data_IF_435666449945
#
_entry.id   IF_435666449945
#
_cell.length_a   1.000
_cell.length_b   1.000
_cell.length_c   1.000
_cell.angle_alpha   90.00
_cell.angle_beta   90.00
_cell.angle_gamma   90.00
#
_symmetry.space_group_name_H-M   'P 1'
#
loop_
_entity.id
_entity.type
_entity.pdbx_description
1 polymer ?
#
# COMPACT_ATOMS: atom_id res chain seq x y z
N UNK A 1 11.04 34.82 -20.52
CA UNK A 1 10.21 34.02 -21.79
C UNK A 1 10.89 33.21 -22.37
N UNK A 2 10.60 31.80 -22.65
CA UNK A 2 10.08 30.80 -22.22
C UNK A 2 10.60 29.66 -22.06
N UNK A 3 10.50 28.79 -21.44
CA UNK A 3 10.03 27.28 -21.07
C UNK A 3 11.27 25.84 -21.89
N UNK A 4 10.80 24.70 -21.70
CA UNK A 4 10.27 23.60 -20.54
C UNK A 4 10.89 22.17 -20.49
N UNK A 5 11.75 21.72 -19.02
CA UNK A 5 10.65 20.77 -18.52
C UNK A 5 11.67 19.42 -18.89
N UNK A 6 13.04 18.75 -18.25
CA UNK A 6 12.78 17.00 -18.68
C UNK A 6 12.06 16.66 -17.36
N UNK A 7 10.98 16.09 -17.77
CA UNK A 7 10.27 15.03 -16.87
C UNK A 7 10.88 13.79 -15.96
N UNK A 8 11.66 13.99 -15.03
CA UNK A 8 12.11 12.60 -14.49
C UNK A 8 10.77 11.55 -14.44
N UNK A 9 10.35 10.69 -15.27
CA UNK A 9 9.18 9.66 -14.66
C UNK A 9 9.59 9.04 -13.73
N UNK A 10 9.06 9.29 -12.27
CA UNK A 10 9.16 8.32 -11.51
C UNK A 10 8.13 7.41 -11.39
N UNK A 11 8.94 5.92 -12.21
CA UNK A 11 7.98 4.64 -12.41
C UNK A 11 7.81 3.80 -10.90
N UNK A 12 6.65 4.23 -10.50
CA UNK A 12 6.58 4.07 -8.90
C UNK A 12 5.71 2.38 -9.05
N UNK A 13 5.91 1.40 -8.93
CA UNK A 13 5.24 0.21 -9.03
C UNK A 13 4.78 -0.11 -8.19
N UNK A 14 2.87 0.00 -8.33
CA UNK A 14 1.91 0.00 -7.45
C UNK A 14 2.02 -1.81 -6.63
N UNK A 15 1.74 -2.19 -5.61
CA UNK A 15 1.04 -3.02 -4.76
C UNK A 15 -0.27 -3.20 -4.95
N UNK A 16 -1.51 -4.44 -5.01
CA UNK A 16 -2.44 -4.65 -4.95
C UNK A 16 -2.65 -4.85 -3.68
N UNK A 17 -4.09 -3.15 -3.51
CA UNK A 17 -4.50 -2.91 -2.27
C UNK A 17 -5.12 -3.58 -1.46
N UNK A 18 -5.63 -5.08 -2.47
CA UNK A 18 -6.79 -5.92 -2.28
C UNK A 18 -5.97 -6.94 -1.22
N UNK A 19 -4.76 -7.03 -0.81
CA UNK A 19 -3.52 -7.63 0.20
C UNK A 19 -4.06 -6.86 1.53
N UNK A 20 -3.78 -5.81 1.84
CA UNK A 20 -3.66 -4.51 3.15
C UNK A 20 -4.90 -4.57 3.55
N UNK A 21 -5.77 -5.45 3.17
CA UNK A 21 -7.68 -5.38 3.78
C UNK A 21 -7.32 -6.89 4.58
N UNK A 22 -6.07 -7.53 4.50
CA UNK A 22 -6.08 -9.07 5.38
C UNK A 22 -5.55 -8.31 6.94
N UNK A 23 -6.12 -8.57 8.25
CA UNK A 23 -5.94 -7.53 9.38
C UNK A 23 -4.64 -8.14 9.85
N UNK A 24 -3.80 -9.27 9.77
CA UNK A 24 -3.15 -10.39 10.79
C UNK A 24 -1.74 -10.38 10.34
N UNK A 25 -0.95 -10.07 9.32
CA UNK A 25 0.67 -10.15 9.32
C UNK A 25 1.11 -8.88 7.90
N UNK A 26 1.66 -7.90 8.40
CA UNK A 26 3.00 -7.44 8.19
C UNK A 26 3.17 -5.97 9.59
N UNK A 27 3.60 -6.38 10.61
CA UNK A 27 4.29 -5.69 11.17
C UNK A 27 5.90 -6.08 11.13
N UNK A 28 6.61 -5.17 10.15
CA UNK A 28 7.85 -5.56 9.69
C UNK A 28 7.95 -6.38 7.99
N UNK A 29 7.00 -5.61 6.70
CA UNK A 29 7.43 -5.99 5.80
C UNK A 29 9.20 -5.21 5.20
N UNK A 30 9.69 -6.04 5.23
CA UNK A 30 11.06 -5.53 5.30
C UNK A 30 11.27 -5.54 3.17
N UNK A 31 11.57 -4.82 2.29
CA UNK A 31 10.98 -4.51 1.08
C UNK A 31 12.19 -4.83 0.62
N UNK A 32 12.82 -6.58 0.21
CA UNK A 32 14.34 -6.29 -0.66
C UNK A 32 13.64 -6.39 -2.05
N UNK A 33 14.09 -5.52 -2.55
CA UNK A 33 14.03 -5.59 -4.06
C UNK A 33 15.65 -5.96 -4.37
N UNK A 34 14.81 -6.89 -5.01
CA UNK A 34 16.28 -8.27 -5.83
C UNK A 34 16.73 -7.23 -7.24
N UNK A 35 17.17 -6.73 -7.15
CA UNK A 35 17.80 -6.26 -8.85
C UNK A 35 18.96 -7.53 -9.23
N UNK A 36 19.29 -8.28 -9.68
CA UNK A 36 20.01 -9.39 -10.50
C UNK A 36 21.19 -8.81 -10.55
N UNK A 37 22.29 -8.49 -9.79
CA UNK A 37 23.73 -7.84 -10.40
C UNK A 37 24.30 -8.74 -11.24
N UNK A 38 25.07 -7.71 -12.06
CA UNK A 38 26.60 -8.42 -12.58
C UNK A 38 27.84 -7.99 -12.22
N UNK A 39 28.52 -9.65 -12.20
CA UNK A 39 29.96 -9.65 -11.72
C UNK A 39 30.80 -8.67 -12.35
N UNK A 40 31.49 -7.96 -11.52
CA UNK A 40 32.92 -7.31 -11.84
C UNK A 40 34.01 -7.14 -11.22
N UNK A 41 34.83 -8.11 -10.39
CA UNK A 41 35.61 -7.60 -9.22
C UNK A 41 36.34 -6.58 -9.65
N UNK A 42 36.89 -5.33 -8.69
CA UNK A 42 38.17 -4.99 -8.47
C UNK A 42 38.53 -4.55 -7.52
N UNK A 43 39.59 -5.21 -6.60
CA UNK A 43 40.12 -4.64 -5.38
C UNK A 43 41.08 -3.70 -5.15
N UNK A 44 40.83 -3.05 -4.44
CA UNK A 44 42.39 -2.18 -3.29
C UNK A 44 41.79 -1.14 -2.32
N UNK A 45 41.72 -1.23 -1.02
CA UNK A 45 42.48 -0.57 0.07
C UNK A 45 42.36 0.76 0.31
N UNK A 46 42.47 1.50 1.41
CA UNK A 46 42.06 2.16 2.46
C UNK A 46 42.59 3.78 2.83
N UNK A 47 41.99 4.72 3.30
CA UNK A 47 42.44 5.66 3.98
C UNK A 47 41.35 6.23 4.84
N UNK A 48 41.70 6.56 6.12
CA UNK A 48 41.02 7.64 7.20
C UNK A 48 42.12 8.40 7.25
N UNK A 49 42.38 9.60 8.27
CA UNK A 49 41.10 10.44 8.72
C UNK A 49 41.21 12.09 8.53
N UNK A 50 40.72 12.59 8.55
CA UNK A 50 41.03 14.23 8.70
C UNK A 50 39.85 15.37 9.50
N UNK A 51 40.14 15.58 10.83
CA UNK A 51 39.56 16.29 11.42
C UNK A 51 38.89 17.75 11.07
N UNK A 52 38.00 18.31 11.35
CA UNK A 52 37.98 20.04 11.95
C UNK A 52 36.94 20.03 11.89
N UNK A 53 36.53 20.45 13.32
CA UNK A 53 36.61 21.45 14.57
C UNK A 53 35.02 22.15 14.50
N UNK A 54 35.11 22.65 15.76
CA UNK A 54 33.70 23.76 16.06
C UNK A 54 33.85 24.66 15.48
N UNK A 55 33.11 25.58 15.86
CA UNK A 55 33.07 27.22 15.81
C UNK A 55 31.37 27.36 16.33
N UNK A 56 31.05 28.30 16.99
CA UNK A 56 29.70 28.26 17.86
C UNK A 56 28.92 29.23 16.99
N UNK A 57 27.57 29.05 16.89
CA UNK A 57 26.86 30.49 16.09
C UNK A 57 25.67 30.19 17.37
N UNK A 58 25.66 31.39 17.63
CA UNK A 58 24.16 31.47 18.50
C UNK A 58 22.85 31.53 17.85
N UNK A 59 22.00 30.90 18.31
CA UNK A 59 20.51 30.74 18.13
C UNK A 59 19.93 31.48 18.63
N UNK A 60 19.57 32.82 18.46
CA UNK A 60 18.93 33.94 19.00
C UNK A 60 17.38 33.71 18.77
N UNK A 61 16.85 32.69 20.13
CA UNK A 61 15.12 32.35 20.12
C UNK A 61 14.38 33.83 20.01
N UNK A 62 13.75 34.01 18.40
CA UNK A 62 12.46 34.75 18.96
C UNK A 62 11.17 34.44 19.49
N UNK A 63 10.74 35.16 20.59
CA UNK A 63 9.61 34.68 21.68
C UNK A 63 8.47 35.28 20.11
N UNK A 64 7.99 34.13 20.19
CA UNK A 64 6.18 34.61 19.38
C UNK A 64 5.38 34.35 20.38
N UNK A 65 4.36 35.05 21.00
CA UNK A 65 3.71 35.17 21.96
C UNK A 65 2.27 34.61 21.49
N UNK A 66 2.03 33.32 22.00
CA UNK A 66 0.89 32.31 22.43
C UNK A 66 -0.18 32.69 22.77
N UNK A 67 -0.99 33.82 22.25
CA UNK A 67 -2.46 34.01 22.61
C UNK A 67 -2.97 33.11 22.59
N UNK A 68 -3.43 32.45 23.91
CA UNK A 68 -4.80 31.58 23.73
C UNK A 68 -5.86 32.26 23.47
N UNK A 69 -6.68 31.21 22.45
CA UNK A 69 -7.90 31.58 22.30
C UNK A 69 -9.05 29.92 22.24
N UNK A 70 -9.57 29.99 23.11
CA UNK A 70 -10.69 29.69 23.06
C UNK A 70 -11.41 28.61 22.11
N UNK A 71 -11.67 27.34 22.70
CA UNK A 71 -12.22 26.22 21.69
C UNK A 71 -13.62 26.69 21.35
N UNK A 72 -13.50 27.62 19.90
CA UNK A 72 -14.19 27.43 19.22
C UNK A 72 -14.13 26.88 17.71
N UNK A 73 -14.71 25.80 17.19
CA UNK A 73 -14.28 24.47 16.41
C UNK A 73 -14.44 25.85 14.89
N UNK A 74 -13.31 26.40 14.60
CA UNK A 74 -13.32 27.38 13.87
C UNK A 74 -13.69 26.96 12.13
N UNK A 75 -14.18 27.53 10.92
CA UNK A 75 -14.10 26.72 9.55
C UNK A 75 -12.87 26.52 9.18
N UNK A 76 -11.84 27.03 9.56
CA UNK A 76 -10.32 26.40 9.23
C UNK A 76 -9.80 25.02 9.42
N UNK A 77 -10.12 24.26 10.67
CA UNK A 77 -10.00 22.78 11.09
C UNK A 77 -10.59 22.01 10.42
N UNK A 78 -12.26 22.13 10.18
CA UNK A 78 -13.03 21.60 9.04
C UNK A 78 -12.18 21.06 7.65
N UNK A 79 -11.14 22.51 7.42
CA UNK A 79 -10.97 22.82 5.99
C UNK A 79 -9.88 21.69 5.90
N UNK A 80 -8.82 21.55 6.91
CA UNK A 80 -7.59 21.03 7.00
C UNK A 80 -8.12 19.37 7.50
N UNK A 81 -9.13 19.33 8.04
CA UNK A 81 -9.43 17.57 7.68
C UNK A 81 -10.14 17.26 6.74
N UNK A 82 -10.95 18.41 6.06
CA UNK A 82 -11.38 17.92 5.05
C UNK A 82 -10.75 17.72 3.55
N UNK A 83 -9.19 18.41 3.92
CA UNK A 83 -8.06 18.83 2.81
C UNK A 83 -6.96 17.19 2.64
N UNK A 84 -7.15 16.95 4.61
CA UNK A 84 -6.03 15.93 4.59
C UNK A 84 -7.26 14.06 4.51
N UNK A 85 -8.29 14.40 4.45
CA UNK A 85 -9.10 13.61 3.58
C UNK A 85 -9.22 13.16 2.63
N UNK A 86 -9.06 14.42 1.31
CA UNK A 86 -9.04 14.68 -0.26
C UNK A 86 -7.70 14.23 -0.52
N UNK A 87 -6.96 14.33 0.45
CA UNK A 87 -5.03 13.74 -0.33
C UNK A 87 -5.28 11.90 0.27
N UNK A 88 -5.99 11.83 1.25
CA UNK A 88 -5.93 9.77 0.99
C UNK A 88 -6.39 9.93 0.32
N UNK A 89 -7.72 10.31 -0.68
CA UNK A 89 -8.37 9.87 -1.69
C UNK A 89 -7.59 9.61 -2.74
N UNK A 90 -6.78 10.78 -2.71
CA UNK A 90 -5.25 10.52 -4.54
C UNK A 90 -4.62 9.34 -4.29
N UNK A 91 -4.55 8.30 -3.01
CA UNK A 91 -3.48 7.22 -2.88
C UNK A 91 -4.37 6.43 -2.96
N UNK A 92 -5.59 5.91 -3.57
CA UNK A 92 -6.35 5.06 -4.07
C UNK A 92 -5.39 4.52 -5.28
N UNK A 93 -4.55 3.69 -5.83
CA UNK A 93 -4.10 3.37 -6.81
C UNK A 93 -4.87 1.48 -7.14
N UNK A 94 -5.54 1.93 -8.31
CA UNK A 94 -6.07 0.47 -8.75
C UNK A 94 -4.52 -0.07 -9.40
N UNK A 95 -4.47 -1.49 -9.69
CA UNK A 95 -3.11 -2.40 -10.33
C UNK A 95 -3.37 -2.22 -11.68
N UNK A 96 -3.17 -0.92 -12.44
CA UNK A 96 -2.82 -0.28 -13.83
C UNK A 96 -1.36 0.20 -14.04
N UNK A 97 -0.63 -0.87 -14.83
CA UNK A 97 0.88 -0.27 -15.23
C UNK A 97 0.73 -0.40 -16.60
N UNK A 98 1.89 0.69 -16.96
CA UNK A 98 1.80 0.67 -18.51
C UNK A 98 3.37 0.27 -18.78
N UNK A 99 2.98 -0.88 -19.79
CA UNK A 99 4.69 -1.71 -20.08
C UNK A 99 4.76 -1.49 -21.21
N UNK A 100 6.42 -0.82 -21.09
CA UNK A 100 7.19 -0.40 -22.71
C UNK A 100 7.58 -1.79 -23.35
N UNK A 101 6.87 -1.45 -24.77
CA UNK A 101 7.82 -2.59 -25.93
C UNK A 101 9.04 -2.37 -25.71
N UNK A 102 9.69 -3.74 -25.75
CA UNK A 102 11.29 -4.09 -25.90
C UNK A 102 11.51 -4.27 -27.48
N UNK A 103 12.35 -4.17 -28.02
CA UNK A 103 12.92 -4.97 -29.22
C UNK A 103 13.99 -5.99 -29.05
N UNK A 104 14.40 -6.51 -28.06
CA UNK A 104 15.33 -7.55 -27.66
C UNK A 104 14.24 -8.57 -26.96
N UNK A 105 14.00 -9.97 -27.14
CA UNK A 105 13.07 -10.54 -27.04
C UNK A 105 14.18 -11.21 -25.42
N UNK A 106 13.33 -11.32 -24.17
CA UNK A 106 13.52 -12.14 -23.26
C UNK A 106 14.61 -11.84 -22.00
N UNK A 107 14.89 -9.89 -22.36
CA UNK A 107 15.56 -9.52 -20.81
C UNK A 107 14.87 -8.16 -20.21
N UNK A 108 13.19 -7.97 -20.46
CA UNK A 108 12.37 -6.74 -19.64
C UNK A 108 10.80 -7.57 -19.64
N UNK A 109 10.85 -8.91 -19.25
CA UNK A 109 9.41 -9.02 -18.05
C UNK A 109 9.44 -8.59 -16.74
N UNK A 110 7.90 -8.00 -17.07
CA UNK A 110 7.57 -7.71 -15.45
C UNK A 110 6.72 -8.42 -15.29
N UNK A 111 7.15 -9.03 -13.90
CA UNK A 111 6.24 -9.81 -12.97
C UNK A 111 5.90 -9.33 -11.78
N UNK A 112 4.51 -9.91 -11.40
CA UNK A 112 3.57 -9.98 -10.26
C UNK A 112 3.48 -10.83 -9.41
N UNK A 113 4.36 -10.79 -8.08
CA UNK A 113 4.36 -12.12 -7.06
C UNK A 113 2.85 -12.18 -6.26
N UNK A 114 2.89 -13.02 -6.04
CA UNK A 114 0.99 -13.59 -5.33
C UNK A 114 1.57 -14.75 -4.75
N UNK A 115 0.85 -15.20 -3.28
CA UNK A 115 0.88 -16.20 -2.42
C UNK A 115 0.05 -16.68 -2.53
N UNK A 116 -0.28 -18.76 -2.74
CA UNK A 116 -1.28 -18.95 -2.74
C UNK A 116 -1.19 -20.20 -1.80
N UNK A 117 -2.03 -21.19 -1.24
CA UNK A 117 -2.17 -21.84 -0.80
C UNK A 117 -2.48 -23.15 -1.14
N UNK A 118 -1.94 -24.78 -0.66
CA UNK A 118 -2.18 -25.86 -1.59
C UNK A 118 -3.74 -26.09 -1.81
N UNK A 119 -3.97 -26.57 -2.88
CA UNK A 119 -5.48 -26.87 -3.44
C UNK A 119 -6.21 -25.53 -3.82
N UNK A 120 -5.71 -24.06 -3.42
CA UNK A 120 -6.63 -22.86 -3.91
C UNK A 120 -7.13 -22.87 -5.40
N UNK A 121 -7.87 -22.41 -5.80
CA UNK A 121 -8.26 -22.67 -7.31
C UNK A 121 -7.64 -20.92 -7.08
N UNK A 122 -7.01 -20.67 -8.57
CA UNK A 122 -6.63 -19.19 -8.94
C UNK A 122 -7.14 -18.73 -9.96
N UNK A 123 -7.78 -17.74 -10.46
CA UNK A 123 -8.11 -17.07 -11.04
C UNK A 123 -7.44 -15.57 -11.81
N UNK A 124 -6.61 -16.04 -12.87
CA UNK A 124 -6.03 -14.68 -12.96
C UNK A 124 -6.38 -13.62 -14.12
N UNK A 125 -7.24 -12.55 -14.18
CA UNK A 125 -7.54 -12.10 -15.38
C UNK A 125 -7.09 -11.33 -15.72
N UNK A 126 -6.45 -10.61 -17.18
CA UNK A 126 -5.85 -10.06 -17.15
C UNK A 126 -6.58 -8.81 -18.43
N UNK A 127 -6.53 -7.78 -18.70
CA UNK A 127 -7.30 -7.26 -19.54
C UNK A 127 -6.06 -5.79 -20.25
N UNK A 128 -5.45 -6.56 -21.46
CA UNK A 128 -4.18 -6.11 -21.76
C UNK A 128 -5.10 -4.65 -23.23
N UNK A 129 -4.42 -3.76 -22.57
CA UNK A 129 -4.88 -2.60 -24.30
C UNK A 129 -4.24 -2.54 -25.33
N UNK A 130 -4.99 -2.46 -26.25
CA UNK A 130 -4.33 -1.95 -27.63
C UNK A 130 -4.91 -2.85 -28.76
N UNK A 131 -4.69 -2.79 -30.05
CA UNK A 131 -5.65 -3.49 -31.16
C UNK A 131 -4.51 -4.49 -31.50
N UNK A 132 -4.91 -5.57 -32.01
CA UNK A 132 -3.91 -6.85 -32.67
C UNK A 132 -3.72 -6.23 -33.91
N UNK A 133 -2.32 -5.84 -34.42
CA UNK A 133 -1.64 -5.62 -35.35
C UNK A 133 -0.83 -4.05 -35.20
N UNK A 134 -0.84 -3.49 -34.41
CA UNK A 134 -0.08 -2.48 -33.74
C UNK A 134 1.16 -2.22 -33.60
N UNK A 135 1.56 -3.71 -34.46
CA UNK A 135 3.14 -3.64 -33.89
C UNK A 135 3.91 -3.73 -32.55
N UNK A 136 3.18 -4.45 -31.83
CA UNK A 136 3.50 -5.03 -30.22
C UNK A 136 2.90 -6.36 -29.93
N UNK A 137 3.43 -7.00 -29.27
CA UNK A 137 2.91 -8.22 -29.17
C UNK A 137 3.18 -8.29 -27.52
N UNK A 138 2.17 -8.73 -26.58
CA UNK A 138 2.12 -8.68 -25.40
C UNK A 138 1.87 -10.36 -24.98
N UNK A 139 2.93 -10.88 -24.45
CA UNK A 139 2.72 -12.40 -23.92
C UNK A 139 2.78 -12.17 -22.15
N UNK A 140 1.88 -13.03 -21.90
CA UNK A 140 2.00 -13.59 -20.43
C UNK A 140 2.63 -14.78 -20.09
N UNK A 141 3.12 -15.00 -18.86
CA UNK A 141 3.50 -16.17 -18.42
C UNK A 141 3.14 -16.19 -16.82
N UNK A 142 2.78 -16.94 -16.75
CA UNK A 142 2.23 -17.59 -15.71
C UNK A 142 2.89 -19.00 -15.04
N UNK A 143 4.01 -19.00 -13.66
CA UNK A 143 4.62 -19.65 -13.45
C UNK A 143 4.85 -19.86 -11.73
N UNK A 144 5.43 -20.78 -11.25
CA UNK A 144 5.29 -21.05 -9.59
C UNK A 144 6.56 -20.78 -9.45
N UNK A 145 7.52 -20.44 -7.81
CA UNK A 145 8.65 -20.68 -7.73
C UNK A 145 8.92 -21.91 -7.41
N UNK A 146 8.35 -23.19 -7.66
CA UNK A 146 8.88 -24.43 -7.83
C UNK A 146 9.20 -24.88 -9.20
N UNK A 147 8.89 -23.82 -10.34
CA UNK A 147 8.59 -23.94 -11.73
C UNK A 147 7.85 -24.67 -12.36
N UNK A 148 6.94 -24.79 -11.90
CA UNK A 148 5.64 -24.99 -13.06
C UNK A 148 4.93 -24.00 -13.55
N UNK A 149 4.89 -24.13 -14.76
CA UNK A 149 4.38 -23.40 -15.62
C UNK A 149 2.74 -23.75 -15.35
N UNK A 150 1.70 -22.59 -15.04
CA UNK A 150 0.52 -22.87 -15.23
C UNK A 150 -0.37 -22.54 -16.24
N UNK A 151 0.22 -21.07 -17.51
CA UNK A 151 0.12 -20.79 -18.37
C UNK A 151 0.67 -19.51 -19.00
N UNK A 152 1.01 -19.86 -20.61
CA UNK A 152 1.32 -19.23 -21.59
C UNK A 152 0.43 -18.38 -22.92
N UNK A 153 0.04 -17.48 -22.46
CA UNK A 153 -1.35 -17.23 -24.08
C UNK A 153 -0.16 -16.29 -24.14
N UNK A 154 0.26 -16.33 -25.47
CA UNK A 154 0.90 -15.63 -26.61
C UNK A 154 0.14 -14.30 -27.20
N UNK A 155 0.65 -12.80 -27.21
CA UNK A 155 -0.28 -12.25 -28.50
C UNK A 155 -2.05 -11.81 -27.66
N UNK A 156 -1.57 -11.56 -26.66
CA UNK A 156 -3.04 -11.37 -26.02
C UNK A 156 -3.33 -10.33 -25.83
N UNK A 157 -4.53 -9.50 -26.28
CA UNK A 157 -5.32 -8.61 -26.33
C UNK A 157 -6.74 -8.39 -26.05
N UNK A 158 -6.45 -7.36 -25.25
CA UNK A 158 -8.47 -7.59 -24.51
C UNK A 158 -8.42 -7.92 -23.64
N UNK A 159 -9.37 -8.64 -22.69
CA UNK A 159 -9.65 -9.47 -21.49
C UNK A 159 -9.18 -11.21 -21.95
N UNK A 160 -8.71 -11.55 -20.63
CA UNK A 160 -7.81 -13.28 -21.23
C UNK A 160 -8.25 -13.48 -19.73
N UNK A 161 -8.76 -14.62 -19.45
CA UNK A 161 -8.73 -15.52 -18.11
C UNK A 161 -8.21 -16.68 -17.99
N UNK A 162 -7.04 -17.15 -17.29
CA UNK A 162 -6.44 -18.06 -16.71
C UNK A 162 -6.81 -18.38 -15.55
N UNK A 163 -7.09 -19.79 -15.26
CA UNK A 163 -7.04 -20.96 -14.01
C UNK A 163 -6.81 -21.87 -13.94
N UNK A 164 -6.21 -21.79 -12.67
CA UNK A 164 -5.44 -23.09 -12.30
C UNK A 164 -5.54 -23.16 -11.16
N UNK A 165 -4.99 -24.22 -10.27
CA UNK A 165 -4.92 -24.86 -8.78
C UNK A 165 -3.79 -25.17 -8.56
N UNK A 166 -3.10 -24.81 -7.22
CA UNK A 166 -1.93 -24.43 -6.54
C UNK A 166 -1.91 -26.29 -6.04
N UNK A 167 -0.87 -26.74 -6.45
CA UNK A 167 -0.08 -28.11 -6.14
C UNK A 167 0.22 -28.03 -4.97
N UNK A 168 0.79 -26.94 -4.04
CA UNK A 168 1.16 -26.99 -3.03
C UNK A 168 1.58 -25.67 -2.43
N UNK A 169 1.98 -25.48 -0.64
CA UNK A 169 1.79 -24.01 -0.57
C UNK A 169 3.13 -23.31 -1.19
N UNK A 170 2.80 -22.03 -1.77
CA UNK A 170 4.07 -21.43 -2.80
C UNK A 170 3.35 -20.59 -3.13
N UNK A 171 4.80 -19.84 -3.81
CA UNK A 171 4.40 -17.97 -4.85
C UNK A 171 4.39 -18.66 -6.03
N UNK A 172 3.61 -18.13 -6.86
CA UNK A 172 3.46 -17.30 -8.05
C UNK A 172 3.52 -16.12 -8.73
N UNK A 173 4.18 -16.17 -10.24
CA UNK A 173 4.69 -15.29 -10.84
C UNK A 173 3.32 -15.31 -11.92
N UNK A 174 3.38 -14.06 -12.09
CA UNK A 174 2.27 -13.43 -13.65
C UNK A 174 3.08 -12.74 -14.17
N UNK A 175 3.73 -13.08 -15.26
CA UNK A 175 5.02 -12.15 -16.13
C UNK A 175 4.17 -11.51 -17.41
N UNK A 176 4.94 -10.39 -17.69
CA UNK A 176 4.30 -9.92 -18.88
C UNK A 176 5.51 -9.46 -19.43
N UNK A 177 5.59 -9.83 -21.15
CA UNK A 177 6.13 -9.24 -21.68
C UNK A 177 5.64 -8.17 -23.18
N UNK A 178 6.02 -7.17 -23.50
CA UNK A 178 5.96 -6.56 -24.69
C UNK A 178 7.09 -6.30 -25.36
N UNK A 179 6.83 -7.16 -26.43
CA UNK A 179 7.60 -7.24 -27.85
C UNK A 179 7.26 -6.24 -29.07
N UNK A 180 7.97 -5.77 -29.36
CA UNK A 180 7.66 -4.75 -30.47
C UNK A 180 8.18 -5.55 -31.79
N UNK A 181 7.17 -5.92 -32.69
CA UNK A 181 7.62 -7.00 -33.98
C UNK A 181 7.38 -6.09 -35.16
N UNK A 182 6.36 -4.42 -34.80
CA UNK A 182 6.53 -3.85 -36.11
C UNK A 182 7.38 -3.01 -36.39
N UNK A 183 7.82 -2.54 -37.99
CA UNK A 183 8.96 -1.77 -38.23
C UNK A 183 8.39 -0.05 -37.77
N UNK A 184 6.97 0.18 -37.34
CA UNK A 184 6.77 1.54 -37.26
C UNK A 184 7.63 2.05 -36.10
N UNK A 185 8.56 3.30 -35.95
CA UNK A 185 9.26 4.05 -35.60
C UNK A 185 7.90 4.37 -34.20
N UNK A 186 6.89 4.27 -33.32
CA UNK A 186 6.17 4.95 -32.25
C UNK A 186 7.48 5.35 -31.27
N UNK A 187 7.41 6.98 -30.87
CA UNK A 187 8.09 6.73 -29.85
C UNK A 187 7.86 6.27 -28.58
N UNK A 188 8.82 5.75 -27.75
CA UNK A 188 8.12 5.02 -26.57
C UNK A 188 6.98 4.21 -26.57
N UNK A 189 6.60 2.85 -27.64
CA UNK A 189 5.45 2.08 -27.52
C UNK A 189 5.01 1.25 -26.15
N UNK A 190 4.13 1.70 -25.05
CA UNK A 190 3.71 1.15 -24.22
C UNK A 190 2.44 0.80 -24.30
N UNK A 191 1.95 -0.34 -23.57
CA UNK A 191 0.50 -0.55 -23.40
C UNK A 191 -0.08 -0.92 -22.05
N UNK A 192 -1.15 -0.05 -21.48
CA UNK A 192 -1.60 -0.10 -20.36
C UNK A 192 -2.22 -1.97 -19.71
N UNK A 193 -1.78 -2.43 -19.28
CA UNK A 193 -2.22 -3.68 -18.58
C UNK A 193 -2.39 -3.52 -17.06
N UNK A 194 -4.05 -4.11 -17.40
CA UNK A 194 -4.41 -4.15 -15.59
C UNK A 194 -5.00 -5.61 -15.55
N UNK A 195 -4.19 -5.85 -14.26
CA UNK A 195 -4.02 -7.38 -13.70
C UNK A 195 -5.21 -7.73 -12.39
N UNK A 196 -6.35 -8.62 -12.58
CA UNK A 196 -7.02 -9.28 -11.34
C UNK A 196 -6.69 -10.29 -11.34
N UNK A 197 -6.73 -10.39 -9.70
CA UNK A 197 -6.15 -11.68 -9.18
C UNK A 197 -6.63 -12.34 -7.96
N UNK A 198 -7.63 -13.35 -8.64
CA UNK A 198 -8.51 -14.32 -7.54
C UNK A 198 -8.12 -15.14 -7.01
N UNK A 199 -8.22 -15.34 -5.81
CA UNK A 199 -7.83 -16.74 -4.59
C UNK A 199 -8.61 -16.73 -4.14
N UNK A 200 -8.90 -18.66 -3.85
CA UNK A 200 -9.88 -19.54 -2.79
C UNK A 200 -11.08 -19.21 -3.52
N UNK A 201 -12.10 -18.35 -2.03
CA UNK A 201 -13.33 -18.46 -2.49
C UNK A 201 -13.71 -17.24 -3.38
N UNK A 202 -13.04 -16.54 -3.30
CA UNK A 202 -13.26 -15.08 -4.28
C UNK A 202 -13.21 -15.49 -5.74
N UNK A 203 -12.12 -16.76 -6.42
CA UNK A 203 -12.24 -17.35 -7.09
C UNK A 203 -13.68 -18.09 -8.18
N UNK A 204 -14.56 -18.30 -6.67
CA UNK A 204 -15.86 -18.96 -7.01
C UNK A 204 -16.54 -17.90 -7.86
N UNK A 205 -16.84 -19.12 -8.97
CA UNK A 205 -18.04 -17.46 -10.13
C UNK A 205 -19.51 -18.45 -9.82
N UNK A 206 -20.15 -17.71 -8.52
CA UNK A 206 -21.28 -17.94 -8.29
C UNK A 206 -22.53 -17.76 -8.70
N UNK A 207 -22.28 -16.87 -10.31
CA UNK A 207 -23.56 -17.07 -11.16
C UNK A 207 -23.23 -18.10 -12.41
N UNK A 208 -22.54 -19.47 -11.96
CA UNK A 208 -22.96 -20.18 -12.88
C UNK A 208 -23.51 -21.79 -12.22
N UNK A 209 -23.59 -21.52 -10.54
CA UNK A 209 -24.05 -22.61 -9.85
C UNK A 209 -25.64 -22.38 -9.84
N UNK A 210 -26.32 -21.40 -9.75
CA UNK A 210 -27.81 -20.86 -10.00
C UNK A 210 -28.35 -21.49 -11.22
N UNK A 211 -27.84 -21.42 -12.14
CA UNK A 211 -28.46 -22.37 -13.48
C UNK A 211 -28.56 -23.86 -13.32
N UNK A 212 -27.71 -24.58 -12.71
CA UNK A 212 -27.86 -26.02 -12.67
C UNK A 212 -28.44 -26.74 -11.79
N UNK A 213 -29.25 -25.72 -10.61
CA UNK A 213 -29.54 -26.35 -9.44
C UNK A 213 -31.18 -25.96 -9.44
N UNK A 214 -31.97 -26.21 -10.34
CA UNK A 214 -33.36 -26.17 -10.46
C UNK A 214 -33.21 -27.92 -10.42
N UNK A 215 -34.50 -28.19 -9.53
CA UNK A 215 -34.62 -29.62 -9.23
C UNK A 215 -34.02 -30.05 -8.30
N UNK A 216 -33.95 -29.93 -7.15
CA UNK A 216 -33.97 -30.86 -5.89
C UNK A 216 -34.10 -30.32 -5.09
N UNK A 217 -34.59 -28.69 -4.88
CA UNK A 217 -34.16 -27.83 -3.52
C UNK A 217 -34.42 -27.82 -2.44
N UNK A 218 -34.61 -28.36 -1.53
CA UNK A 218 -35.12 -28.29 0.19
C UNK A 218 -33.88 -28.96 0.84
N UNK A 219 -33.80 -30.31 0.59
CA UNK A 219 -32.74 -30.73 1.19
C UNK A 219 -31.23 -30.47 0.87
N UNK A 220 -30.44 -30.19 0.13
CA UNK A 220 -29.74 -29.20 -0.39
C UNK A 220 -29.38 -27.96 0.35
N UNK A 221 -30.57 -26.81 0.17
CA UNK A 221 -30.60 -25.85 0.51
C UNK A 221 -30.89 -25.70 2.19
N UNK A 222 -31.13 -26.74 2.81
CA UNK A 222 -30.84 -27.02 4.34
C UNK A 222 -29.69 -26.58 4.61
N UNK A 223 -28.88 -27.65 4.06
CA UNK A 223 -27.54 -28.17 4.23
C UNK A 223 -26.70 -27.13 3.83
N UNK A 224 -26.93 -26.28 2.84
CA UNK A 224 -26.03 -24.77 2.29
C UNK A 224 -26.62 -23.70 3.26
N UNK A 225 -27.60 -23.88 3.86
CA UNK A 225 -28.25 -22.43 5.03
C UNK A 225 -27.20 -23.00 6.52
N UNK A 226 -27.24 -24.17 6.49
CA UNK A 226 -26.45 -24.86 7.53
C UNK A 226 -25.15 -24.07 7.57
N UNK A 227 -24.71 -24.60 6.42
CA UNK A 227 -22.71 -24.30 6.32
C UNK A 227 -22.66 -22.44 6.48
N UNK A 228 -23.66 -21.74 5.61
CA UNK A 228 -23.36 -20.80 5.70
C UNK A 228 -24.06 -19.53 6.96
N UNK A 229 -25.20 -20.34 7.54
CA UNK A 229 -24.58 -19.84 9.17
C UNK A 229 -23.77 -20.17 10.33
N UNK A 230 -23.05 -21.51 10.10
CA UNK A 230 -21.83 -21.74 10.42
C UNK A 230 -20.87 -20.77 10.10
N UNK A 231 -20.36 -20.15 8.93
CA UNK A 231 -19.84 -19.84 8.39
C UNK A 231 -20.08 -17.69 8.87
N UNK A 232 -21.39 -17.81 8.98
CA UNK A 232 -21.67 -16.03 9.75
C UNK A 232 -21.40 -16.09 11.38
N UNK A 233 -21.95 -17.12 12.12
CA UNK A 233 -21.14 -17.53 13.44
C UNK A 233 -20.28 -17.07 13.81
N UNK A 234 -18.93 -18.03 13.14
CA UNK A 234 -17.81 -17.83 13.09
C UNK A 234 -17.36 -16.33 12.98
N UNK A 235 -17.67 -15.82 11.87
CA UNK A 235 -17.62 -14.44 11.66
C UNK A 235 -18.05 -13.53 12.37
N UNK A 236 -19.11 -13.64 12.93
CA UNK A 236 -19.51 -12.71 14.89
C UNK A 236 -18.93 -12.77 15.42
N UNK A 237 -18.01 -14.25 16.18
CA UNK A 237 -17.61 -14.28 16.95
C UNK A 237 -15.68 -13.52 16.82
N UNK A 238 -15.60 -13.70 15.38
CA UNK A 238 -13.91 -12.70 15.05
C UNK A 238 -14.84 -11.67 15.25
N UNK A 239 -16.09 -10.97 15.07
CA UNK A 239 -16.16 -9.34 15.06
C UNK A 239 -16.19 -8.41 16.84
N UNK A 240 -17.05 -9.79 17.02
CA UNK A 240 -16.53 -9.88 18.65
C UNK A 240 -15.24 -9.59 19.65
N UNK A 241 -14.26 -10.76 18.84
CA UNK A 241 -12.62 -10.82 19.64
C UNK A 241 -12.35 -9.58 19.42
N UNK A 242 -12.81 -9.04 18.04
CA UNK A 242 -11.92 -7.85 17.24
C UNK A 242 -12.22 -6.51 18.23
N UNK A 243 -13.73 -6.02 18.49
CA UNK A 243 -14.26 -5.45 19.26
C UNK A 243 -13.89 -4.93 20.66
N UNK A 244 -13.89 -6.52 21.72
CA UNK A 244 -13.33 -6.43 22.26
C UNK A 244 -11.71 -5.58 22.85
N UNK A 245 -11.31 -6.22 21.85
CA UNK A 245 -9.85 -5.59 21.81
C UNK A 245 -9.21 -4.26 21.12
N UNK A 246 -10.04 -3.82 20.28
CA UNK A 246 -10.59 -2.21 19.99
C UNK A 246 -10.88 -1.42 21.14
N UNK A 247 -12.30 -2.01 22.26
CA UNK A 247 -12.57 -1.68 23.64
C UNK A 247 -11.21 -1.69 24.76
N UNK A 248 -10.51 -2.65 24.55
CA UNK A 248 -9.51 -2.63 25.64
C UNK A 248 -8.39 -1.49 25.12
N UNK A 249 -7.77 -1.70 23.85
CA UNK A 249 -7.19 -0.58 23.34
C UNK A 249 -7.96 1.04 23.48
N UNK A 250 -9.18 0.99 23.04
CA UNK A 250 -9.49 2.34 23.80
C UNK A 250 -9.39 2.72 25.11
N UNK A 251 -9.65 2.39 26.14
CA UNK A 251 -9.71 1.89 27.27
C UNK A 251 -8.73 2.65 27.88
N UNK A 252 -6.76 1.57 27.52
CA UNK A 252 -5.74 1.65 27.62
C UNK A 252 -5.49 3.26 26.74
N UNK A 253 -5.68 3.74 26.04
CA UNK A 253 -5.40 5.07 25.04
C UNK A 253 -5.98 6.07 25.85
N UNK A 254 -7.08 6.21 26.11
CA UNK A 254 -7.74 7.07 27.06
C UNK A 254 -7.22 7.53 28.64
N UNK A 255 -6.38 6.50 29.43
CA UNK A 255 -6.05 6.24 30.33
C UNK A 255 -4.25 7.18 30.19
N UNK A 256 -3.94 6.82 29.39
CA UNK A 256 -2.82 7.49 28.98
C UNK A 256 -2.92 9.25 28.76
N UNK A 257 -3.95 8.72 27.93
CA UNK A 257 -4.45 10.52 27.47
C UNK A 257 -4.66 11.19 28.29
N UNK A 258 -5.66 10.78 29.82
CA UNK A 258 -6.04 11.93 30.52
C UNK A 258 -4.45 11.98 32.00
N UNK A 259 -3.12 10.89 32.07
CA UNK A 259 -2.35 11.30 32.28
C UNK A 259 -1.67 12.52 31.85
N UNK A 260 -1.36 12.24 30.60
CA UNK A 260 -0.90 13.60 29.87
C UNK A 260 -1.42 14.90 29.79
N UNK A 261 -2.87 14.75 29.93
CA UNK A 261 -3.66 16.47 30.52
C UNK A 261 -3.79 17.11 31.63
N UNK A 262 -3.28 15.88 32.91
CA UNK A 262 -3.05 16.50 33.89
C UNK A 262 -1.88 16.79 34.68
N UNK A 263 -0.63 16.16 33.49
CA UNK A 263 0.81 16.60 33.35
C UNK A 263 0.67 18.31 32.64
N UNK A 264 -0.02 18.25 31.52
CA UNK A 264 -0.23 19.50 31.18
C UNK A 264 -0.49 20.40 31.97
N UNK A 265 -1.77 20.40 32.26
CA UNK A 265 -2.78 21.06 33.68
C UNK A 265 -1.58 21.76 34.92
N UNK A 266 -0.93 20.66 35.38
CA UNK A 266 0.03 21.20 36.35
C UNK A 266 1.27 21.94 36.07
N UNK A 267 1.55 21.60 34.58
CA UNK A 267 2.69 22.21 34.07
C UNK A 267 1.98 23.86 33.59
N UNK A 268 1.10 24.19 33.27
CA UNK A 268 0.31 25.32 32.96
C UNK A 268 0.63 26.20 34.39
N UNK A 269 0.13 25.33 35.41
CA UNK A 269 -0.39 26.27 36.74
C UNK A 269 1.09 26.26 37.83
N UNK A 270 2.04 25.72 37.08
CA UNK A 270 3.35 25.23 37.87
C UNK A 270 3.91 26.96 37.07
N UNK A 271 3.96 27.26 35.74
CA UNK A 271 4.58 28.22 35.03
C UNK A 271 3.74 29.60 35.39
N UNK A 272 2.46 29.32 35.86
CA UNK A 272 1.67 30.72 35.85
C UNK A 272 1.70 31.33 37.50
N UNK A 273 2.67 30.32 37.90
CA UNK A 273 3.18 30.69 39.57
C UNK A 273 4.63 31.06 39.52
N UNK A 274 5.02 30.70 38.97
CA UNK A 274 6.73 30.98 38.53
C UNK A 274 6.31 31.77 37.74
N UNK A 275 5.51 32.69 36.88
CA UNK A 275 5.62 33.94 35.99
C UNK A 275 5.30 35.23 37.28
N UNK A 276 4.56 34.81 38.22
CA UNK A 276 3.82 35.78 38.68
C UNK A 276 4.75 36.10 40.30
N UNK A 277 5.64 34.82 40.46
CA UNK A 277 6.88 35.16 41.75
C UNK A 277 8.03 35.58 40.59
N UNK A 278 8.55 35.25 39.59
CA UNK A 278 9.39 36.16 39.04
C UNK A 278 9.15 37.61 38.44
N UNK A 279 7.82 37.83 38.38
CA UNK A 279 7.59 39.68 38.59
C UNK A 279 7.48 40.02 39.80
N UNK A 280 7.08 39.31 40.90
CA UNK A 280 7.40 40.12 41.99
C UNK A 280 8.48 40.42 42.25
N UNK A 281 8.98 39.25 41.91
CA UNK A 281 11.53 39.40 42.34
C UNK A 281 11.67 40.98 41.32
N UNK A 282 10.96 40.73 40.39
CA UNK A 282 11.79 41.95 39.16
C UNK A 282 11.34 43.23 39.63
N UNK A 283 10.02 43.29 40.39
CA UNK A 283 9.42 44.58 40.81
C UNK A 283 10.46 45.30 42.05
N UNK A 284 10.79 43.97 42.82
CA UNK A 284 11.27 44.05 43.86
C UNK A 284 13.27 44.39 43.63
N UNK A 285 13.20 44.18 42.90
CA UNK A 285 14.79 44.48 42.33
C UNK A 285 14.84 45.57 41.03
N UNK A 286 13.87 46.47 40.98
CA UNK A 286 14.04 47.84 40.48
C UNK A 286 13.50 49.02 41.06
N UNK A 287 12.92 48.48 41.95
CA UNK A 287 12.03 49.59 42.84
C UNK A 287 11.61 50.41 42.50
N UNK A 288 10.42 49.67 41.54
CA UNK A 288 9.27 50.50 41.36
C UNK A 288 7.83 50.78 42.06
N UNK A 289 8.18 50.08 42.89
CA UNK A 289 7.48 50.49 44.01
C UNK A 289 7.65 50.42 45.51
#
# INVERSE_FOLDING_TARGET
MPILGSNTSKNLAYINIKQLTRPQQCLLCEVEVYRLGRNTGTKLIPHSPYQVSSTAASIRVYNRQFNAATMGTSPITLRAILGFLFVFVQLASALKFDLVATSGGGKNERCIRNFVSKDQLVVVTAIVGGTKGDGQKVNIHIKDAMGNDHGRPKDVVGETRQIFTSPADTAFDVCFENLLVGHNTIQNPSRPIELDVDIGADARDWNSIQSQEKLKPVETDLRRIEEMVADIVTEMEYLRAREQRLRDTNESTNERVKWFAFGTMGMLIGLGAWQVVYLRAYFRSKHLI
#
